data_IF_942815289884
#
_entry.id   IF_942815289884
#
_cell.length_a   1.000
_cell.length_b   1.000
_cell.length_c   1.000
_cell.angle_alpha   90.00
_cell.angle_beta   90.00
_cell.angle_gamma   90.00
#
_symmetry.space_group_name_H-M   'P 1'
#
loop_
_entity.id
_entity.type
_entity.pdbx_description
1 polymer ?
#
# COMPACT_ATOMS: atom_id res chain seq x y z
N UNK A 1 3.68 -16.82 -11.13
CA UNK A 1 4.40 -16.22 -10.31
C UNK A 1 4.13 -14.76 -9.63
N UNK A 2 3.43 -14.46 -8.45
CA UNK A 2 3.12 -13.34 -7.98
C UNK A 2 4.39 -12.47 -8.41
N UNK A 3 4.16 -11.36 -8.57
CA UNK A 3 4.96 -10.12 -8.81
C UNK A 3 4.65 -8.90 -7.38
N UNK A 4 6.30 -9.16 -6.97
CA UNK A 4 6.20 -8.06 -5.50
C UNK A 4 6.50 -6.88 -6.16
N UNK A 5 5.95 -6.02 -6.03
CA UNK A 5 5.88 -4.32 -6.36
C UNK A 5 6.45 -4.00 -4.73
N UNK A 6 7.67 -2.92 -5.01
CA UNK A 6 8.35 -2.54 -4.05
C UNK A 6 8.31 -1.38 -3.97
N UNK A 7 7.93 -0.11 -3.38
CA UNK A 7 7.84 0.75 -3.68
C UNK A 7 8.83 2.33 -2.53
N UNK A 8 8.98 2.99 -2.99
CA UNK A 8 9.67 3.41 -1.75
C UNK A 8 9.52 5.06 -1.76
N UNK A 9 8.75 5.59 -0.39
CA UNK A 9 8.22 6.67 -0.82
C UNK A 9 9.04 7.47 -0.33
N UNK A 10 9.00 8.60 -1.18
CA UNK A 10 9.44 9.80 -1.44
C UNK A 10 8.69 11.23 -0.54
N UNK A 11 9.42 12.07 -0.72
CA UNK A 11 8.19 13.96 -0.29
C UNK A 11 7.38 13.35 -0.89
N UNK A 12 6.82 13.93 -1.98
CA UNK A 12 6.00 13.64 -2.72
C UNK A 12 4.61 13.15 -2.24
N UNK A 13 5.12 11.63 -2.05
CA UNK A 13 4.18 10.69 -1.50
C UNK A 13 3.75 10.80 0.17
N UNK A 14 4.76 11.24 0.94
CA UNK A 14 4.55 11.21 2.23
C UNK A 14 3.63 12.07 2.85
N UNK A 15 3.05 11.79 3.89
CA UNK A 15 1.87 12.44 4.57
C UNK A 15 0.46 11.56 4.03
N UNK A 16 0.47 10.88 3.03
CA UNK A 16 -0.67 10.28 2.71
C UNK A 16 -1.12 9.13 3.16
N UNK A 17 -2.38 8.87 3.36
CA UNK A 17 -2.54 7.68 4.10
C UNK A 17 -2.56 6.29 2.67
N UNK A 18 -2.39 5.19 3.64
CA UNK A 18 -1.89 4.19 3.35
C UNK A 18 -3.22 3.76 2.52
N UNK A 19 -4.62 3.93 2.71
CA UNK A 19 -5.47 3.26 1.76
C UNK A 19 -5.41 4.61 0.72
N UNK A 20 -5.48 5.53 0.94
CA UNK A 20 -5.74 6.83 -0.27
C UNK A 20 -4.48 6.61 -1.34
N UNK A 21 -2.85 6.18 -0.84
CA UNK A 21 -2.08 5.95 -1.56
C UNK A 21 -2.31 4.30 -2.71
N UNK A 22 -3.18 3.62 -2.17
CA UNK A 22 -3.48 2.00 -2.78
C UNK A 22 -4.38 2.88 -4.19
N UNK A 23 -5.30 3.16 -3.62
CA UNK A 23 -6.51 3.75 -4.63
C UNK A 23 -5.63 4.44 -5.96
N UNK A 24 -4.98 5.23 -5.92
CA UNK A 24 -4.13 5.84 -6.65
C UNK A 24 -3.33 4.81 -7.53
N UNK A 25 -2.60 3.55 -7.27
CA UNK A 25 -2.00 2.85 -7.33
C UNK A 25 -2.59 1.45 -8.33
N UNK A 26 -3.66 1.22 -7.70
CA UNK A 26 -4.23 0.50 -7.97
C UNK A 26 -5.57 0.76 -9.18
N UNK A 27 -5.79 1.75 -9.73
CA UNK A 27 -7.02 2.50 -10.33
C UNK A 27 -7.67 1.32 -10.56
N UNK A 28 -9.21 1.38 -10.73
CA UNK A 28 -9.82 0.59 -11.56
C UNK A 28 -10.47 -0.67 -10.00
N UNK A 29 -9.83 -0.71 -8.73
CA UNK A 29 -9.73 -1.47 -7.78
C UNK A 29 -10.65 -0.57 -6.63
N UNK A 30 -11.94 -1.41 -6.45
CA UNK A 30 -12.87 -0.74 -5.23
C UNK A 30 -12.34 -0.43 -3.92
N UNK A 31 -13.03 0.66 -3.05
CA UNK A 31 -12.57 0.98 -1.92
C UNK A 31 -12.01 -0.44 -1.03
N UNK A 32 -13.06 -1.17 -0.89
CA UNK A 32 -13.56 -2.37 -0.41
C UNK A 32 -12.52 -3.28 -0.57
N UNK A 33 -12.54 -3.59 -1.80
CA UNK A 33 -11.04 -4.23 -2.07
C UNK A 33 -9.85 -3.88 -1.46
N UNK A 34 -9.54 -2.60 -1.58
CA UNK A 34 -7.74 -2.38 -0.92
C UNK A 34 -8.14 -2.16 0.34
N UNK A 35 -9.12 -1.94 1.47
CA UNK A 35 -9.37 -2.64 2.78
C UNK A 35 -8.96 -4.04 2.92
N UNK A 36 -9.47 -4.47 2.23
CA UNK A 36 -9.67 -6.04 1.91
C UNK A 36 -7.74 -6.60 2.24
N UNK A 37 -7.63 -6.17 0.77
CA UNK A 37 -6.14 -6.67 0.69
C UNK A 37 -5.03 -6.33 2.03
N UNK A 38 -5.14 -4.75 2.46
CA UNK A 38 -4.79 -4.32 3.52
C UNK A 38 -4.29 -4.70 4.92
N UNK A 39 -5.80 -5.34 4.86
CA UNK A 39 -6.24 -6.32 6.01
C UNK A 39 -5.46 -7.91 6.22
N UNK A 40 -5.68 -8.39 4.61
CA UNK A 40 -5.44 -9.40 4.99
C UNK A 40 -3.32 -9.88 4.92
N UNK A 41 -2.93 -8.58 4.99
CA UNK A 41 -1.44 -8.32 4.77
C UNK A 41 -0.44 -8.27 3.35
N UNK A 42 -1.66 -8.64 2.36
CA UNK A 42 -0.92 -8.34 1.13
C UNK A 42 -0.72 -7.01 0.68
N UNK A 43 -0.33 -5.60 1.66
CA UNK A 43 0.16 -5.01 1.53
C UNK A 43 0.96 -4.54 2.90
N UNK A 44 2.13 -4.57 2.94
CA UNK A 44 3.10 -4.23 4.22
C UNK A 44 4.13 -3.03 3.85
N UNK A 45 3.70 -2.21 5.05
CA UNK A 45 4.99 -1.19 5.10
C UNK A 45 6.20 -1.56 5.77
N UNK A 46 7.32 -1.68 5.54
CA UNK A 46 8.72 -2.26 6.12
C UNK A 46 8.43 -3.50 6.81
N UNK A 47 7.76 -4.03 5.79
CA UNK A 47 7.54 -5.92 6.28
C UNK A 47 7.04 -6.20 7.24
N UNK A 48 5.94 -5.03 7.28
CA UNK A 48 4.88 -4.88 8.51
C UNK A 48 3.52 -4.86 8.51
N UNK A 49 2.30 -5.44 8.92
CA UNK A 49 1.02 -4.92 8.20
C UNK A 49 0.68 -3.47 9.21
N UNK A 50 0.02 -2.74 8.24
CA UNK A 50 -0.42 -1.32 8.72
C UNK A 50 -1.66 -1.93 8.38
N UNK A 51 -2.75 -0.36 9.36
CA UNK A 51 -3.80 -0.36 9.22
C UNK A 51 -4.15 0.76 8.06
N UNK A 52 -5.08 0.89 7.67
CA UNK A 52 -5.15 1.40 6.28
C UNK A 52 -5.42 3.42 6.52
N UNK A 53 -5.68 3.45 7.63
CA UNK A 53 -5.27 4.77 8.18
C UNK A 53 -3.55 5.32 8.41
N UNK A 54 -2.95 4.58 8.26
CA UNK A 54 -1.46 4.75 8.17
C UNK A 54 -1.24 5.86 7.63
N UNK A 55 -0.53 7.15 7.85
CA UNK A 55 0.57 7.77 7.30
C UNK A 55 1.70 7.36 6.42
N UNK A 56 1.88 7.28 5.93
CA UNK A 56 3.19 7.03 4.95
C UNK A 56 4.48 7.93 5.02
N UNK A 57 5.73 7.55 5.45
CA UNK A 57 6.83 8.47 5.87
C UNK A 57 7.92 8.44 5.03
N UNK A 58 8.48 9.23 4.50
CA UNK A 58 9.59 9.03 3.31
C UNK A 58 10.55 8.25 4.35
N UNK A 59 11.10 7.46 2.99
CA UNK A 59 11.94 6.01 3.23
C UNK A 59 10.78 4.87 3.72
N UNK A 60 9.62 4.92 4.30
CA UNK A 60 8.92 4.01 4.06
C UNK A 60 8.85 3.14 2.98
N UNK A 61 8.84 1.73 2.72
CA UNK A 61 8.82 0.85 1.72
C UNK A 61 7.62 -0.03 1.88
N UNK A 62 6.86 0.11 0.57
CA UNK A 62 5.82 -0.54 0.82
C UNK A 62 5.75 -1.57 -0.20
N UNK A 63 5.63 -2.84 0.01
CA UNK A 63 5.62 -4.00 -0.58
C UNK A 63 4.07 -4.34 -0.98
N UNK A 64 3.70 -4.74 -2.09
CA UNK A 64 2.60 -5.42 -2.29
C UNK A 64 3.05 -7.30 -3.13
N UNK A 65 1.85 -7.30 -2.91
CA UNK A 65 2.30 -8.86 -2.49
C UNK A 65 0.91 -9.50 -4.02
N UNK A 66 0.05 -8.66 -4.23
CA UNK A 66 -1.13 -8.99 -5.18
C UNK A 66 -0.79 -9.26 -6.62
N UNK A 67 -1.59 -9.72 -7.05
CA UNK A 67 -1.92 -10.00 -8.91
C UNK A 67 -2.78 -8.90 -9.14
N UNK A 68 -2.46 -8.15 -10.35
CA UNK A 68 -3.41 -7.27 -10.69
C UNK A 68 -3.17 -7.49 -12.13
#
# INVERSE_FOLDING_TARGET
MPEVKKIIINENISGQRLDNFLLNQLKGVPKSKIYSIIRKGEIRINSKRKKPSYKLVIGDEVLSLIHI
#
